data_IF_474192672890
#
_entry.id   IF_474192672890
#
_cell.length_a   1.000
_cell.length_b   1.000
_cell.length_c   1.000
_cell.angle_alpha   90.00
_cell.angle_beta   90.00
_cell.angle_gamma   90.00
#
_symmetry.space_group_name_H-M   'P 1'
#
loop_
_entity.id
_entity.type
_entity.pdbx_description
1 polymer ?
#
# COMPACT_ATOMS: atom_id res chain seq x y z
N UNK A 1 9.51 26.47 41.01
CA UNK A 1 9.19 24.78 41.30
C UNK A 1 8.74 25.07 39.58
N UNK A 2 9.76 23.80 38.61
CA UNK A 2 9.64 23.32 37.36
C UNK A 2 8.43 22.61 37.32
N UNK A 3 7.04 22.87 36.42
CA UNK A 3 6.55 21.90 35.87
C UNK A 3 6.32 21.75 34.11
N UNK A 4 6.74 20.74 33.61
CA UNK A 4 6.88 20.19 32.57
C UNK A 4 5.37 19.84 31.45
N UNK A 5 5.22 19.52 30.28
CA UNK A 5 4.47 18.97 29.43
C UNK A 5 3.24 19.46 28.95
N UNK A 6 3.17 19.46 27.54
CA UNK A 6 3.08 18.60 26.41
C UNK A 6 1.44 18.39 26.06
N UNK A 7 1.11 18.73 25.51
CA UNK A 7 1.17 18.78 23.59
C UNK A 7 -0.06 19.24 22.70
N UNK A 8 -0.16 19.59 21.79
CA UNK A 8 0.44 19.25 20.26
C UNK A 8 -0.85 17.79 20.04
N UNK A 9 -1.98 17.84 19.29
CA UNK A 9 -1.62 18.23 17.80
C UNK A 9 -3.16 18.57 16.78
N UNK A 10 -2.95 19.41 16.23
CA UNK A 10 -4.44 19.46 15.01
C UNK A 10 -4.83 18.40 14.10
N UNK A 11 -6.02 17.92 14.29
CA UNK A 11 -6.78 17.36 12.85
C UNK A 11 -5.99 16.28 11.43
N UNK A 12 -6.67 15.82 11.43
CA UNK A 12 -6.53 15.35 10.01
C UNK A 12 -7.60 14.07 9.59
N UNK A 13 -8.47 14.79 8.54
CA UNK A 13 -9.80 14.22 8.22
C UNK A 13 -10.16 12.17 8.54
N UNK A 14 -11.28 12.53 8.62
CA UNK A 14 -11.99 10.76 8.42
C UNK A 14 -13.32 11.52 7.37
N UNK A 15 -12.37 11.38 6.26
CA UNK A 15 -13.19 11.50 4.98
C UNK A 15 -13.65 9.81 4.56
N UNK A 16 -14.87 9.07 5.08
CA UNK A 16 -15.27 7.98 4.11
C UNK A 16 -15.67 8.32 2.83
N UNK A 17 -14.73 7.74 1.87
CA UNK A 17 -14.98 7.56 0.88
C UNK A 17 -15.33 6.21 0.60
N UNK A 18 -16.92 5.97 0.28
CA UNK A 18 -17.35 5.18 -0.30
C UNK A 18 -17.27 5.33 -1.99
N UNK A 19 -16.58 4.25 -2.41
CA UNK A 19 -16.17 3.77 -4.14
C UNK A 19 -16.87 2.64 -4.99
N UNK A 20 -17.58 2.68 -5.45
CA UNK A 20 -17.70 1.87 -6.29
C UNK A 20 -16.79 0.89 -7.28
N UNK A 21 -17.22 -0.30 -7.38
CA UNK A 21 -15.96 -1.50 -8.32
C UNK A 21 -15.91 -0.52 -9.10
N UNK A 22 -15.39 -0.23 -10.42
CA UNK A 22 -15.56 0.43 -11.43
C UNK A 22 -14.40 -0.84 -12.30
N UNK A 23 -15.15 -0.86 -13.60
CA UNK A 23 -14.34 -1.58 -14.34
C UNK A 23 -12.51 -1.85 -14.00
N UNK A 24 -11.94 -2.79 -14.32
CA UNK A 24 -10.56 -2.94 -14.27
C UNK A 24 -9.56 -2.44 -14.60
N UNK A 25 -9.42 -1.25 -13.77
CA UNK A 25 -8.60 0.41 -14.66
C UNK A 25 -7.15 -0.31 -14.36
N UNK A 26 -6.39 -0.06 -15.16
CA UNK A 26 -4.68 -0.21 -15.60
C UNK A 26 -4.27 0.65 -14.43
N UNK A 27 -3.79 0.45 -13.13
CA UNK A 27 -3.04 0.81 -12.06
C UNK A 27 -1.86 1.92 -12.54
N UNK A 28 -2.02 3.29 -12.26
CA UNK A 28 -0.83 3.97 -12.08
C UNK A 28 0.44 2.97 -11.95
N UNK A 29 1.10 3.83 -12.65
CA UNK A 29 2.85 2.88 -11.82
C UNK A 29 2.96 3.33 -10.45
N UNK A 30 2.47 4.01 -9.65
CA UNK A 30 2.79 4.32 -8.47
C UNK A 30 1.28 3.79 -7.35
N UNK A 31 0.40 3.35 -7.98
CA UNK A 31 -0.69 2.42 -7.66
C UNK A 31 -0.05 1.12 -7.63
N UNK A 32 0.42 0.48 -8.87
CA UNK A 32 1.50 -0.60 -8.97
C UNK A 32 2.27 -0.85 -7.86
N UNK A 33 3.73 -0.03 -8.00
CA UNK A 33 4.45 -0.02 -7.14
C UNK A 33 3.88 -0.66 -5.56
N UNK A 34 3.07 0.30 -4.84
CA UNK A 34 1.98 -0.31 -3.61
C UNK A 34 1.60 -1.58 -3.49
N UNK A 35 0.99 -1.61 -4.75
CA UNK A 35 0.50 -3.30 -4.79
C UNK A 35 1.18 -4.43 -4.71
N UNK A 36 2.65 -3.72 -5.22
CA UNK A 36 3.76 -5.17 -4.85
C UNK A 36 4.55 -5.30 -4.02
N UNK A 37 4.37 -3.94 -2.68
CA UNK A 37 4.63 -3.88 -1.42
C UNK A 37 3.28 -4.69 -0.82
N UNK A 38 2.02 -4.59 -1.04
CA UNK A 38 0.67 -4.96 -0.21
C UNK A 38 0.90 -6.48 -0.20
N UNK A 39 1.20 -7.20 -1.64
CA UNK A 39 1.31 -8.49 -1.54
C UNK A 39 2.14 -9.49 -0.71
N UNK A 40 2.93 -8.63 0.67
CA UNK A 40 3.60 -9.44 1.05
C UNK A 40 3.46 -9.67 2.55
N UNK A 41 1.32 -8.80 2.71
CA UNK A 41 0.39 -9.21 3.71
C UNK A 41 -0.08 -10.43 3.77
N UNK A 42 0.03 -10.96 4.91
CA UNK A 42 -0.15 -12.40 4.87
C UNK A 42 -1.93 -12.40 4.68
N UNK A 43 -2.31 -13.62 4.30
CA UNK A 43 -3.80 -14.43 4.83
C UNK A 43 -4.31 -13.71 3.06
N UNK A 44 -6.19 -13.03 3.10
CA UNK A 44 -6.91 -12.87 1.58
C UNK A 44 -6.19 -11.93 0.96
N UNK A 45 -5.87 -10.60 1.55
CA UNK A 45 -5.47 -9.35 1.26
C UNK A 45 -3.95 -9.50 0.43
N UNK A 46 -3.01 -10.50 0.76
CA UNK A 46 -2.37 -10.42 -0.10
C UNK A 46 -2.29 -11.62 -1.07
N UNK A 47 -3.19 -12.15 -1.40
CA UNK A 47 -3.55 -12.74 -2.22
C UNK A 47 -3.86 -12.35 -3.45
N UNK A 48 -5.08 -11.79 -2.64
CA UNK A 48 -5.69 -10.08 -4.02
C UNK A 48 -4.75 -9.26 -3.97
N UNK A 49 -3.76 -8.58 -3.79
CA UNK A 49 -2.81 -8.05 -4.07
C UNK A 49 -2.00 -8.71 -5.10
N UNK A 50 -1.65 -9.99 -5.23
CA UNK A 50 -1.02 -11.04 -6.13
C UNK A 50 -1.51 -11.20 -7.34
N UNK A 51 -2.80 -11.25 -6.93
CA UNK A 51 -3.76 -11.11 -8.54
C UNK A 51 -3.52 -9.67 -9.29
N UNK A 52 -3.67 -8.60 -8.47
CA UNK A 52 -3.78 -7.36 -9.11
C UNK A 52 -2.06 -7.08 -9.44
N UNK A 53 -1.45 -7.11 -8.67
CA UNK A 53 -0.09 -7.15 -9.74
C UNK A 53 0.31 -8.36 -10.99
N UNK A 54 -0.05 -9.55 -11.23
CA UNK A 54 -0.50 -9.89 -12.10
C UNK A 54 -0.91 -9.49 -13.15
N UNK A 55 -2.18 -8.88 -13.10
CA UNK A 55 -2.87 -8.40 -13.93
C UNK A 55 -2.25 -7.18 -14.76
N UNK A 56 -1.66 -6.43 -13.66
CA UNK A 56 -1.18 -5.42 -14.00
C UNK A 56 0.09 -5.07 -14.30
N UNK A 57 0.91 -6.12 -14.79
CA UNK A 57 2.48 -6.45 -15.08
C UNK A 57 3.04 -6.49 -16.05
N UNK A 58 1.69 -6.55 -17.18
CA UNK A 58 2.12 -6.91 -18.52
C UNK A 58 2.31 -5.30 -19.36
N UNK A 59 3.38 -5.46 -19.79
CA UNK A 59 3.20 -3.90 -21.04
C UNK A 59 3.61 -3.18 -19.73
N UNK A 60 4.15 -3.63 -18.25
CA UNK A 60 4.92 -1.68 -18.15
C UNK A 60 6.05 -2.07 -18.32
N UNK A 61 7.05 -0.74 -18.49
CA UNK A 61 8.09 -0.88 -18.23
C UNK A 61 9.37 -1.49 -17.14
N UNK A 62 10.22 -2.03 -17.92
CA UNK A 62 11.19 -2.70 -17.41
C UNK A 62 11.06 -1.85 -15.91
N UNK A 63 11.81 -0.79 -15.85
CA UNK A 63 12.19 0.14 -14.42
C UNK A 63 10.95 -0.08 -13.81
N UNK A 64 10.24 0.21 -14.24
CA UNK A 64 8.64 0.05 -13.03
C UNK A 64 8.27 -1.07 -12.30
N UNK A 65 8.73 -2.47 -13.00
CA UNK A 65 8.66 -3.53 -12.36
C UNK A 65 9.54 -3.44 -11.88
N UNK A 66 10.88 -3.26 -11.67
CA UNK A 66 12.44 -3.36 -10.87
C UNK A 66 11.66 -2.28 -9.64
N UNK A 67 11.19 -1.81 -9.85
CA UNK A 67 11.37 -0.62 -8.71
C UNK A 67 9.36 -1.16 -7.83
N UNK A 68 8.34 -2.16 -8.63
CA UNK A 68 7.97 -2.44 -7.75
C UNK A 68 8.72 -3.97 -7.00
N UNK A 69 9.33 -4.68 -7.46
CA UNK A 69 10.01 -5.97 -6.66
C UNK A 69 10.52 -5.21 -5.61
N UNK A 70 11.61 -4.37 -5.82
CA UNK A 70 12.60 -3.45 -5.12
C UNK A 70 11.60 -3.50 -3.64
N UNK A 71 10.22 -2.63 -4.61
CA UNK A 71 9.15 -2.17 -2.81
C UNK A 71 8.65 -3.65 -2.28
N UNK A 72 8.84 -4.42 -2.52
CA UNK A 72 8.59 -5.78 -2.32
C UNK A 72 9.51 -6.10 -1.44
N UNK A 73 10.98 -6.03 -1.51
CA UNK A 73 11.85 -6.76 -1.07
C UNK A 73 11.69 -5.56 0.24
N UNK A 74 11.68 -4.57 0.04
CA UNK A 74 12.27 -3.52 1.40
C UNK A 74 10.51 -3.78 1.96
N UNK A 75 9.61 -4.35 2.01
CA UNK A 75 8.64 -4.50 2.58
C UNK A 75 9.16 -5.99 3.64
N UNK A 76 9.42 -6.57 2.87
CA UNK A 76 10.05 -8.16 3.34
C UNK A 76 11.17 -7.91 4.56
N UNK A 77 11.56 -6.76 3.91
CA UNK A 77 12.96 -6.50 5.18
C UNK A 77 12.54 -5.38 5.90
N UNK A 78 11.33 -5.05 6.35
CA UNK A 78 11.17 -4.37 6.93
C UNK A 78 10.44 -5.02 8.03
N UNK A 79 10.05 -6.26 8.75
CA UNK A 79 9.42 -6.88 9.65
C UNK A 79 8.05 -6.48 9.94
N UNK A 80 7.76 -6.98 11.20
CA UNK A 80 6.59 -6.99 11.92
C UNK A 80 5.71 -5.59 12.17
N UNK A 81 6.51 -4.23 11.63
CA UNK A 81 6.18 -2.76 12.59
C UNK A 81 5.60 -1.95 11.19
N UNK A 82 6.64 -2.99 10.08
CA UNK A 82 6.32 -2.06 8.54
C UNK A 82 4.82 -2.62 8.39
N UNK A 83 5.09 -4.07 8.24
CA UNK A 83 3.81 -4.96 7.46
C UNK A 83 2.53 -4.47 8.63
N UNK A 84 2.02 -4.16 9.41
CA UNK A 84 0.85 -3.31 10.19
C UNK A 84 0.34 -1.76 9.43
N UNK A 85 1.67 -1.01 9.75
CA UNK A 85 1.80 0.05 8.67
C UNK A 85 1.62 -0.04 6.82
N UNK A 86 2.09 -0.86 6.37
CA UNK A 86 1.35 -1.27 4.86
C UNK A 86 0.11 -1.74 4.79
N UNK A 87 -0.60 -2.59 6.31
CA UNK A 87 -1.90 -3.12 6.10
C UNK A 87 -2.58 -1.96 5.99
N UNK A 88 -2.78 -0.57 6.48
CA UNK A 88 -3.42 -0.06 6.63
C UNK A 88 -3.49 1.11 5.56
N UNK A 89 -2.39 1.20 4.84
CA UNK A 89 -1.90 1.63 4.02
C UNK A 89 -2.10 1.36 2.54
N UNK A 90 -2.57 -0.23 2.85
CA UNK A 90 -3.42 -1.07 1.42
C UNK A 90 -4.36 -1.11 1.16
N UNK A 91 -5.18 -1.06 2.60
CA UNK A 91 -6.45 -1.20 2.49
C UNK A 91 -7.37 0.12 1.22
N UNK A 92 -6.34 0.90 1.45
CA UNK A 92 -6.94 2.67 0.77
C UNK A 92 -5.98 2.50 -1.08
N UNK A 93 -5.06 1.06 -1.47
CA UNK A 93 -5.15 1.31 -2.66
C UNK A 93 -6.25 0.75 -3.61
N UNK A 94 -6.94 -0.29 -3.05
CA UNK A 94 -8.26 -0.65 -3.94
C UNK A 94 -9.23 -0.42 -3.58
N UNK A 95 -10.00 0.31 -4.53
CA UNK A 95 -11.68 0.81 -3.97
C UNK A 95 -12.08 -1.07 -3.91
#
# INVERSE_FOLDING_TARGET
MRTFFTAMIIAAAASSATVAVAAEARLSDTQFIKVAQCRTLPGADGEKFTALYKANKRGRADHVVDKADAAKRDAERGGADMAAKLAQECAVIVP
#
